data_IF_098825558992
#
_entry.id   IF_098825558992
#
_cell.length_a   1.000
_cell.length_b   1.000
_cell.length_c   1.000
_cell.angle_alpha   90.00
_cell.angle_beta   90.00
_cell.angle_gamma   90.00
#
_symmetry.space_group_name_H-M   'P 1'
#
loop_
_entity.id
_entity.type
_entity.pdbx_description
1 polymer ?
#
# COMPACT_ATOMS: atom_id res chain seq x y z
N UNK A 1 -4.28 2.17 18.29
CA UNK A 1 -4.88 0.99 17.72
C UNK A 1 -6.09 1.46 16.89
N UNK A 2 -7.36 0.79 16.26
CA UNK A 2 -8.25 1.38 15.80
C UNK A 2 -9.91 0.09 16.84
N UNK A 3 -10.87 0.20 16.22
CA UNK A 3 -11.53 -0.76 16.56
C UNK A 3 -12.74 -1.09 15.36
N UNK A 4 -13.27 -1.85 15.01
CA UNK A 4 -14.02 -2.41 14.31
C UNK A 4 -15.15 -3.42 14.70
N UNK A 5 -16.37 -2.83 15.04
CA UNK A 5 -17.12 -3.96 15.92
C UNK A 5 -17.00 -4.11 16.93
N UNK A 6 -16.19 -3.19 17.73
CA UNK A 6 -15.78 -3.32 18.91
C UNK A 6 -14.22 -4.38 19.10
N UNK A 7 -13.91 -4.60 17.94
CA UNK A 7 -12.83 -5.87 18.19
C UNK A 7 -11.54 -4.90 17.67
N UNK A 8 -10.41 -4.60 18.51
CA UNK A 8 -9.00 -4.04 18.54
C UNK A 8 -8.30 -4.65 16.97
N UNK A 9 -7.72 -3.46 16.09
CA UNK A 9 -7.50 -3.72 14.62
C UNK A 9 -6.44 -2.53 15.02
N UNK A 10 -5.32 -3.06 13.97
CA UNK A 10 -4.06 -1.86 13.70
C UNK A 10 -4.95 -0.95 12.83
N UNK A 11 -4.04 0.13 12.77
CA UNK A 11 -3.74 1.23 11.87
C UNK A 11 -3.55 1.01 10.78
N UNK A 12 -3.87 1.66 9.69
CA UNK A 12 -3.30 1.64 8.31
C UNK A 12 -1.45 1.62 8.42
N UNK A 13 -0.96 2.98 9.41
CA UNK A 13 0.56 2.84 9.23
C UNK A 13 0.79 1.72 10.25
N UNK A 14 0.51 0.95 11.04
CA UNK A 14 0.67 -0.31 12.01
C UNK A 14 0.78 -1.58 10.82
N UNK A 15 -0.61 -1.53 9.95
CA UNK A 15 -0.50 -2.38 8.97
C UNK A 15 0.72 -2.69 8.00
N UNK A 16 1.23 -1.94 7.72
CA UNK A 16 1.84 -0.82 6.80
C UNK A 16 3.36 -1.38 7.09
N UNK A 17 3.40 -1.00 8.61
CA UNK A 17 5.02 -1.46 9.13
C UNK A 17 5.55 -3.11 9.76
N UNK A 18 3.91 -3.37 9.84
CA UNK A 18 4.43 -4.91 10.02
C UNK A 18 4.07 -5.80 8.62
N UNK A 19 3.71 -5.48 7.11
CA UNK A 19 3.75 -5.60 6.21
C UNK A 19 4.55 -5.50 5.54
N UNK A 20 5.61 -4.71 5.72
CA UNK A 20 6.80 -4.13 5.00
C UNK A 20 8.07 -4.90 5.87
N UNK A 21 8.11 -5.17 7.07
CA UNK A 21 9.13 -5.80 8.04
C UNK A 21 9.07 -7.19 7.46
N UNK A 22 8.17 -7.83 7.58
CA UNK A 22 7.82 -9.36 7.42
C UNK A 22 7.58 -10.03 5.75
N UNK A 23 7.68 -9.26 4.78
CA UNK A 23 7.71 -9.71 3.79
C UNK A 23 8.80 -10.03 3.16
N UNK A 24 9.35 -10.96 3.09
CA UNK A 24 10.78 -11.12 2.42
C UNK A 24 11.10 -11.01 1.01
N UNK A 25 10.06 -10.73 -0.11
CA UNK A 25 11.09 -10.12 -1.30
C UNK A 25 10.20 -8.95 -1.70
N UNK A 26 11.48 -7.95 -2.03
CA UNK A 26 11.27 -6.43 -2.05
C UNK A 26 9.75 -6.19 -2.98
N UNK A 27 9.96 -6.50 -3.96
CA UNK A 27 8.69 -6.98 -5.23
C UNK A 27 7.19 -6.99 -3.92
N UNK A 28 6.83 -7.95 -3.65
CA UNK A 28 5.79 -8.28 -3.11
C UNK A 28 5.48 -7.28 -1.17
N UNK A 29 6.37 -6.89 -1.10
CA UNK A 29 6.72 -6.21 -0.41
C UNK A 29 6.02 -4.56 -0.78
N UNK A 30 6.83 -4.46 -1.73
CA UNK A 30 6.22 -3.26 -2.74
C UNK A 30 4.69 -3.12 -3.00
N UNK A 31 4.40 -4.08 -3.66
CA UNK A 31 2.76 -4.22 -4.03
C UNK A 31 1.88 -4.69 -3.05
N UNK A 32 2.07 -4.96 -1.74
CA UNK A 32 1.30 -4.77 -0.91
C UNK A 32 1.29 -3.78 -0.17
N UNK A 33 2.06 -2.71 0.09
CA UNK A 33 2.19 -1.76 0.59
C UNK A 33 1.73 -0.39 -0.47
N UNK A 34 1.87 -0.39 -1.84
CA UNK A 34 1.05 0.58 -2.78
C UNK A 34 -0.56 0.02 -2.31
N UNK A 35 -1.05 -1.37 -2.77
CA UNK A 35 -2.05 -1.58 -2.53
C UNK A 35 -2.78 -0.96 -1.40
N UNK A 36 -2.17 -1.71 0.27
CA UNK A 36 -2.70 -0.95 1.28
C UNK A 36 -2.72 0.81 1.18
N UNK A 37 -1.73 1.86 0.58
CA UNK A 37 -1.64 3.11 0.38
C UNK A 37 -2.60 3.46 -0.33
N UNK A 38 -2.72 2.91 -1.46
CA UNK A 38 -4.33 3.49 -1.84
C UNK A 38 -5.46 2.96 -2.01
N UNK A 39 -5.62 1.99 -1.15
CA UNK A 39 -6.93 1.44 -0.54
C UNK A 39 -7.33 2.37 1.06
N UNK A 40 -6.20 2.94 1.39
CA UNK A 40 -6.46 3.60 2.80
C UNK A 40 -6.03 5.29 2.69
N UNK A 41 -5.16 5.30 1.62
CA UNK A 41 -4.40 6.59 1.63
C UNK A 41 -3.15 7.20 2.63
N UNK A 42 -2.80 5.71 3.50
CA UNK A 42 -2.16 6.19 4.20
C UNK A 42 -0.10 6.80 4.04
N UNK A 43 0.09 7.30 4.45
CA UNK A 43 1.43 8.25 4.04
C UNK A 43 2.90 7.74 4.40
N UNK A 44 3.71 7.54 3.85
CA UNK A 44 4.65 6.94 4.12
C UNK A 44 5.99 7.32 5.54
N UNK A 45 5.32 8.92 5.66
CA UNK A 45 5.73 9.72 6.99
C UNK A 45 4.80 8.99 8.02
N UNK A 46 3.76 8.61 8.23
CA UNK A 46 3.01 7.51 9.16
C UNK A 46 3.65 6.67 9.63
N UNK A 47 4.23 5.76 8.67
CA UNK A 47 4.96 4.48 8.56
C UNK A 47 6.16 4.61 9.34
N UNK A 48 6.60 5.58 9.15
CA UNK A 48 8.23 6.12 9.37
C UNK A 48 8.06 6.83 10.92
N UNK A 49 6.84 7.30 11.36
CA UNK A 49 6.73 7.44 12.77
C UNK A 49 6.88 6.42 13.20
N UNK A 50 6.16 5.15 13.11
CA UNK A 50 5.40 3.99 13.42
C UNK A 50 7.08 2.89 14.13
N UNK A 51 8.17 3.31 12.43
CA UNK A 51 9.19 2.53 12.48
C UNK A 51 10.39 3.22 13.97
N UNK A 52 10.33 4.83 14.15
CA UNK A 52 10.54 5.28 14.81
C UNK A 52 10.68 5.08 16.79
N UNK A 53 9.29 4.48 16.90
CA UNK A 53 8.18 3.99 17.79
C UNK A 53 8.78 2.65 18.29
N UNK A 54 9.85 1.61 17.43
CA UNK A 54 9.65 0.20 17.26
C UNK A 54 11.45 -0.16 17.17
N UNK A 55 12.54 0.47 17.21
CA UNK A 55 14.02 0.45 16.70
C UNK A 55 14.51 -1.10 16.66
N UNK A 56 14.05 -1.96 17.62
CA UNK A 56 14.41 -3.08 17.42
C UNK A 56 13.71 -4.24 17.01
N UNK A 57 12.73 -3.92 16.40
CA UNK A 57 11.90 -4.77 15.48
C UNK A 57 12.76 -5.36 14.49
N UNK A 58 12.51 -6.95 14.27
CA UNK A 58 12.93 -7.37 13.26
C UNK A 58 12.68 -7.10 12.04
N UNK A 59 13.51 -6.78 11.07
CA UNK A 59 13.26 -6.55 9.49
C UNK A 59 13.33 -4.72 9.15
N UNK A 60 13.36 -3.92 9.82
CA UNK A 60 13.51 -2.74 9.65
C UNK A 60 14.54 -2.42 8.77
N UNK A 61 15.82 -3.15 8.32
CA UNK A 61 16.31 -2.87 7.76
C UNK A 61 16.10 -2.91 6.10
N UNK A 62 14.85 -4.40 5.68
CA UNK A 62 14.14 -4.41 4.85
C UNK A 62 13.51 -2.80 4.32
N UNK A 63 12.09 -2.89 5.85
CA UNK A 63 11.43 -2.36 5.70
C UNK A 63 11.76 -0.78 5.27
N UNK A 64 12.86 -0.24 5.86
CA UNK A 64 13.52 1.34 5.05
C UNK A 64 14.13 1.25 3.83
N UNK A 65 14.40 -0.03 3.64
CA UNK A 65 14.68 0.27 1.98
C UNK A 65 13.61 -0.22 0.65
N UNK A 66 12.35 -0.63 1.06
CA UNK A 66 11.32 -0.71 0.64
C UNK A 66 10.33 0.17 0.44
N UNK A 67 10.27 0.86 1.82
CA UNK A 67 9.47 2.23 2.00
C UNK A 67 9.49 3.41 1.04
N UNK A 68 10.76 4.00 0.60
CA UNK A 68 10.79 4.61 -0.74
C UNK A 68 9.75 4.28 -1.64
N UNK A 69 10.16 3.38 -2.12
CA UNK A 69 9.45 2.68 -3.65
C UNK A 69 7.76 2.24 -3.34
N UNK A 70 7.54 2.82 -2.26
CA UNK A 70 6.27 2.23 -2.04
C UNK A 70 5.20 4.18 -3.23
N UNK A 71 4.38 3.16 -3.64
CA UNK A 71 3.71 4.52 -4.50
C UNK A 71 2.26 4.20 -4.64
N UNK A 72 1.14 5.18 -3.60
CA UNK A 72 -0.23 4.48 -3.62
C UNK A 72 -0.81 4.81 -5.04
N UNK A 73 -0.55 5.02 -6.05
CA UNK A 73 -1.19 5.40 -7.62
C UNK A 73 -1.32 4.30 -8.00
N UNK A 74 -0.65 3.26 -7.51
CA UNK A 74 -0.86 2.05 -8.57
C UNK A 74 -1.95 0.91 -8.09
N UNK A 75 -2.90 0.94 -9.31
CA UNK A 75 -3.65 0.06 -9.05
C UNK A 75 -3.87 -1.36 -9.33
N UNK A 76 -2.37 -2.00 -9.62
CA UNK A 76 -2.51 -3.30 -9.94
C UNK A 76 -0.96 -3.72 -9.33
N UNK A 77 -0.98 -5.28 -9.10
CA UNK A 77 0.87 -5.78 -9.16
C UNK A 77 1.58 -5.52 -9.85
N UNK A 78 0.79 -5.36 -11.35
CA UNK A 78 1.38 -5.41 -12.38
C UNK A 78 2.13 -3.92 -12.89
N UNK A 79 1.29 -2.93 -12.55
CA UNK A 79 1.97 -1.67 -12.50
C UNK A 79 3.18 -1.12 -11.47
N UNK A 80 3.04 -1.55 -10.02
CA UNK A 80 3.89 -1.39 -9.07
C UNK A 80 5.51 -2.62 -10.03
N UNK A 81 4.87 -3.45 -10.25
CA UNK A 81 6.27 -4.20 -10.99
C UNK A 81 7.19 -3.47 -12.15
N UNK A 82 5.98 -2.40 -12.72
CA UNK A 82 7.06 -2.53 -14.14
C UNK A 82 7.40 -0.76 -13.79
N UNK A 83 6.91 0.02 -12.45
CA UNK A 83 7.75 1.01 -12.08
C UNK A 83 9.02 0.92 -11.44
N UNK A 84 8.86 -0.56 -10.63
CA UNK A 84 10.11 -0.80 -10.02
C UNK A 84 11.41 -1.28 -11.02
N UNK A 85 11.00 -1.80 -12.41
CA UNK A 85 11.58 -2.27 -13.25
C UNK A 85 12.27 -0.99 -14.27
N UNK A 86 11.60 0.20 -14.39
CA UNK A 86 12.32 1.61 -15.03
C UNK A 86 13.02 2.42 -13.65
N UNK A 87 12.44 1.61 -11.84
CA UNK A 87 13.54 2.36 -11.36
C UNK A 87 15.07 1.66 -11.58
N UNK A 88 14.55 0.36 -11.72
CA UNK A 88 15.93 -0.14 -11.43
C UNK A 88 16.79 0.14 -12.64
N UNK A 89 16.16 0.67 -13.39
CA UNK A 89 17.51 0.92 -15.06
C UNK A 89 17.71 2.24 -14.87
N UNK A 90 17.45 2.79 -13.38
CA UNK A 90 17.87 3.97 -13.22
C UNK A 90 17.55 5.39 -14.07
N UNK A 91 16.05 4.30 -14.71
CA UNK A 91 14.78 6.34 -15.24
C UNK A 91 14.26 6.56 -14.37
N UNK A 92 14.19 7.82 -14.56
CA UNK A 92 13.30 8.68 -13.63
C UNK A 92 11.66 8.09 -13.38
N UNK A 93 11.67 7.92 -11.92
CA UNK A 93 10.68 7.75 -11.33
C UNK A 93 8.94 8.00 -12.04
N UNK A 94 8.47 6.90 -12.56
CA UNK A 94 7.21 7.49 -12.85
C UNK A 94 6.45 7.68 -11.33
N UNK A 95 5.45 8.43 -11.96
CA UNK A 95 4.81 9.10 -10.86
C UNK A 95 3.35 8.20 -11.69
N UNK A 96 2.74 7.48 -11.06
CA UNK A 96 1.44 7.18 -11.08
C UNK A 96 0.46 8.37 -11.24
N UNK A 97 -0.31 8.15 -12.26
CA UNK A 97 -1.32 9.83 -12.13
C UNK A 97 -2.30 9.28 -11.18
N UNK A 98 -3.00 10.17 -10.67
CA UNK A 98 -4.26 10.18 -9.71
C UNK A 98 -5.08 9.76 -9.88
N UNK A 99 -5.45 8.35 -9.62
CA UNK A 99 -6.24 7.33 -9.85
C UNK A 99 -7.97 8.24 -10.54
N UNK A 100 -7.98 8.17 -11.83
CA UNK A 100 -9.98 8.41 -12.50
C UNK A 100 -10.64 7.76 -11.51
N UNK A 101 -10.94 8.11 -10.29
CA UNK A 101 -12.35 7.62 -9.80
C UNK A 101 -13.17 6.87 -10.63
N UNK A 102 -13.62 5.64 -10.75
CA UNK A 102 -14.69 4.86 -11.76
C UNK A 102 -15.87 5.13 -10.78
N UNK A 103 -16.44 5.95 -11.00
CA UNK A 103 -18.41 6.03 -10.84
C UNK A 103 -18.67 4.45 -10.87
N UNK A 104 -18.57 3.74 -9.98
CA UNK A 104 -19.72 2.52 -9.43
C UNK A 104 -20.63 2.77 -10.25
N UNK A 105 -21.21 2.84 -11.33
CA UNK A 105 -22.99 2.50 -11.31
C UNK A 105 -23.87 1.87 -10.45
N UNK A 106 -24.51 2.39 -10.33
CA UNK A 106 -25.49 1.81 -9.32
C UNK A 106 -26.48 0.73 -10.40
N UNK A 107 -26.23 -0.29 -10.08
CA UNK A 107 -27.38 -1.34 -10.95
C UNK A 107 -28.81 -1.15 -9.69
N UNK A 108 -29.58 -0.63 -10.06
CA UNK A 108 -31.25 -0.59 -9.70
C UNK A 108 -31.39 -2.30 -9.97
N UNK A 109 -32.07 -3.22 -9.34
CA UNK A 109 -32.86 -4.72 -9.53
C UNK A 109 -34.05 -4.23 -10.69
N UNK A 110 -33.07 -5.06 -11.55
CA UNK A 110 -34.46 -5.57 -12.77
C UNK A 110 -35.30 -6.31 -11.90
N UNK A 111 -35.97 -5.81 -12.19
CA UNK A 111 -37.82 -6.48 -11.53
C UNK A 111 -38.09 -6.27 -13.27
N UNK A 112 -37.60 -8.37 -13.68
CA UNK A 112 -38.49 -8.88 -14.64
C UNK A 112 -39.94 -9.52 -13.70
N UNK A 113 -41.19 -8.34 -14.37
CA UNK A 113 -42.12 -9.17 -13.72
C UNK A 113 -42.85 -10.12 -15.32
N UNK A 114 -43.17 -10.99 -15.22
CA UNK A 114 -44.54 -11.42 -15.64
C UNK A 114 -45.15 -12.56 -14.92
#
# INVERSE_FOLDING_TARGET
MLTVAGIPVTNPARTAFDIGRRTATRLWAVQRLDALANATEVKVTEVAAVIADHPGARGLVRLRRVLPLVDGGAESPQETRTRLVLIDAGLRRPQTPPSVRRVRGRRGPHRYGL
#
